data_IF_919457063275
#
_entry.id   IF_919457063275
#
_cell.length_a   1.000
_cell.length_b   1.000
_cell.length_c   1.000
_cell.angle_alpha   90.00
_cell.angle_beta   90.00
_cell.angle_gamma   90.00
#
_symmetry.space_group_name_H-M   'P 1'
#
loop_
_entity.id
_entity.type
_entity.pdbx_description
1 polymer ?
#
# COMPACT_ATOMS: atom_id res chain seq x y z
N UNK A 1 -19.37 -32.14 19.11
CA UNK A 1 -20.97 -32.00 18.59
C UNK A 1 -21.31 -33.49 18.92
N UNK A 2 -22.17 -33.74 18.94
CA UNK A 2 -22.83 -35.07 19.27
C UNK A 2 -23.26 -35.44 18.01
N UNK A 3 -23.08 -36.95 17.42
CA UNK A 3 -23.88 -37.14 16.33
C UNK A 3 -25.21 -37.10 15.51
N UNK A 4 -26.22 -36.64 16.98
CA UNK A 4 -27.54 -36.88 17.14
C UNK A 4 -27.93 -35.37 16.47
N UNK A 5 -26.86 -34.42 16.76
CA UNK A 5 -26.93 -33.25 16.05
C UNK A 5 -26.62 -33.07 14.66
N UNK A 6 -25.95 -33.63 14.42
CA UNK A 6 -24.96 -34.32 13.10
C UNK A 6 -25.88 -34.62 11.51
N UNK A 7 -26.81 -35.89 12.39
CA UNK A 7 -27.81 -36.34 11.71
C UNK A 7 -29.29 -35.35 11.27
N UNK A 8 -29.54 -34.41 12.34
CA UNK A 8 -30.49 -33.57 12.54
C UNK A 8 -30.29 -32.61 11.27
N UNK A 9 -28.90 -31.93 11.18
CA UNK A 9 -28.39 -31.04 10.16
C UNK A 9 -28.15 -31.21 8.89
N UNK A 10 -27.65 -32.80 9.08
CA UNK A 10 -27.91 -33.20 7.53
C UNK A 10 -28.84 -33.16 7.02
N UNK A 11 -30.16 -33.88 7.26
CA UNK A 11 -31.70 -33.30 6.78
C UNK A 11 -32.47 -31.89 6.35
N UNK A 12 -31.70 -31.07 7.30
CA UNK A 12 -32.19 -29.17 6.80
C UNK A 12 -31.64 -29.07 6.20
N UNK A 13 -31.02 -29.59 5.48
CA UNK A 13 -29.59 -28.87 4.13
C UNK A 13 -29.25 -27.73 4.80
N UNK A 14 -28.95 -27.36 5.97
CA UNK A 14 -28.26 -26.76 6.81
C UNK A 14 -26.74 -26.60 6.59
N UNK A 15 -26.31 -27.28 6.29
CA UNK A 15 -24.93 -28.23 6.45
C UNK A 15 -24.49 -28.18 5.22
N UNK A 16 -25.13 -28.68 4.27
CA UNK A 16 -24.71 -28.00 3.23
C UNK A 16 -24.33 -26.44 2.52
N UNK A 17 -25.56 -25.46 3.17
CA UNK A 17 -25.11 -23.95 3.16
C UNK A 17 -23.92 -23.86 3.95
N UNK A 18 -24.08 -24.46 4.73
CA UNK A 18 -22.72 -23.80 5.55
C UNK A 18 -21.32 -24.32 5.15
N UNK A 19 -21.64 -25.23 4.22
CA UNK A 19 -19.96 -25.49 3.29
C UNK A 19 -20.02 -24.60 2.44
N UNK A 20 -21.27 -24.70 1.83
CA UNK A 20 -21.12 -23.72 0.73
C UNK A 20 -20.71 -22.11 0.87
N UNK A 21 -21.28 -21.37 2.06
CA UNK A 21 -20.70 -20.36 2.78
C UNK A 21 -19.24 -20.25 3.04
N UNK A 22 -18.63 -21.37 3.70
CA UNK A 22 -17.37 -21.88 3.88
C UNK A 22 -16.53 -21.77 3.16
N UNK A 23 -16.99 -22.53 1.61
CA UNK A 23 -16.21 -22.53 0.54
C UNK A 23 -15.99 -21.23 -0.32
N UNK A 24 -17.35 -20.50 0.07
CA UNK A 24 -17.48 -19.00 -0.39
C UNK A 24 -16.50 -18.32 -0.04
N UNK A 25 -16.78 -17.99 1.31
CA UNK A 25 -15.72 -17.84 2.16
C UNK A 25 -13.50 -18.08 1.89
N UNK A 26 -13.74 -19.30 1.47
CA UNK A 26 -12.45 -19.72 1.19
C UNK A 26 -11.88 -19.16 -0.44
N UNK A 27 -13.00 -18.83 -1.14
CA UNK A 27 -12.57 -18.36 -2.24
C UNK A 27 -12.93 -16.75 -2.58
N UNK A 28 -13.40 -16.26 -1.17
CA UNK A 28 -13.19 -14.95 -1.61
C UNK A 28 -11.62 -14.37 -0.69
N UNK A 29 -11.15 -15.08 -0.06
CA UNK A 29 -10.40 -15.29 0.12
C UNK A 29 -8.79 -15.24 -0.93
N UNK A 30 -8.97 -16.28 -2.19
CA UNK A 30 -8.29 -16.18 -2.94
C UNK A 30 -8.04 -14.66 -3.79
N UNK A 31 -8.34 -13.74 -3.22
CA UNK A 31 -7.64 -12.15 -3.94
C UNK A 31 -7.46 -11.24 -2.89
N UNK A 32 -5.92 -11.79 -2.56
CA UNK A 32 -5.12 -11.43 -1.70
C UNK A 32 -5.19 -9.70 -1.39
N UNK A 33 -5.91 -8.73 -1.52
CA UNK A 33 -6.23 -7.53 -1.41
C UNK A 33 -7.16 -7.82 -0.07
N UNK A 34 -6.21 -6.69 1.14
CA UNK A 34 -7.22 -6.40 2.48
C UNK A 34 -8.52 -6.00 1.87
N UNK A 35 -9.40 -6.03 2.08
CA UNK A 35 -10.85 -5.37 1.81
C UNK A 35 -11.20 -4.46 3.03
N UNK A 36 -10.21 -4.28 4.18
CA UNK A 36 -10.44 -3.32 5.19
C UNK A 36 -9.67 -2.05 4.69
N UNK A 37 -8.67 -2.24 3.41
CA UNK A 37 -7.96 -1.06 3.00
C UNK A 37 -9.01 -0.40 1.95
N UNK A 38 -9.02 0.63 1.87
CA UNK A 38 -9.62 1.90 1.24
C UNK A 38 -8.47 2.20 -0.02
N UNK A 39 -8.93 2.61 -0.95
CA UNK A 39 -8.09 2.58 -2.26
C UNK A 39 -8.70 3.98 -2.63
N UNK A 40 -8.47 5.11 -3.20
CA UNK A 40 -8.84 5.98 -3.75
C UNK A 40 -9.04 5.70 -5.26
N UNK A 41 -10.13 5.97 -6.30
CA UNK A 41 -10.36 5.64 -7.21
C UNK A 41 -9.93 6.68 -7.96
N UNK A 42 -9.43 6.47 -9.40
CA UNK A 42 -9.24 7.85 -10.00
C UNK A 42 -9.54 7.55 -11.35
N UNK A 43 -9.67 8.81 -12.07
CA UNK A 43 -10.57 8.52 -13.53
C UNK A 43 -9.35 8.35 -14.36
N UNK A 44 -9.86 7.98 -15.93
CA UNK A 44 -9.59 7.69 -17.18
C UNK A 44 -7.95 8.86 -16.95
N UNK A 45 -7.83 9.62 -16.69
CA UNK A 45 -7.03 10.29 -16.71
C UNK A 45 -5.79 10.43 -15.68
N UNK A 46 -6.24 9.87 -14.27
CA UNK A 46 -5.36 9.48 -13.42
C UNK A 46 -5.51 10.29 -12.17
N UNK A 47 -6.59 11.36 -12.48
CA UNK A 47 -7.36 12.39 -10.98
C UNK A 47 -8.33 11.26 -10.67
N UNK A 48 -8.13 11.86 -8.98
CA UNK A 48 -8.89 11.09 -8.09
C UNK A 48 -9.50 12.59 -7.14
N UNK A 49 -10.50 12.41 -6.79
CA UNK A 49 -10.89 12.98 -5.15
C UNK A 49 -11.84 12.39 -4.61
N UNK A 50 -11.43 12.47 -3.39
CA UNK A 50 -12.19 12.05 -1.89
C UNK A 50 -11.96 13.01 -0.70
N UNK A 51 -12.97 12.74 0.32
CA UNK A 51 -12.68 13.70 1.68
C UNK A 51 -13.06 12.58 3.22
N UNK A 52 -11.87 12.67 3.45
CA UNK A 52 -11.41 11.91 4.19
C UNK A 52 -11.27 12.13 5.89
N UNK A 53 -11.58 11.74 6.63
CA UNK A 53 -11.24 12.46 8.23
C UNK A 53 -10.41 11.18 8.79
N UNK A 54 -9.01 11.40 9.22
CA UNK A 54 -7.93 10.29 9.88
C UNK A 54 -8.62 10.55 11.40
N UNK A 55 -8.44 9.30 11.91
CA UNK A 55 -9.14 8.84 13.38
C UNK A 55 -8.16 8.43 14.16
N UNK A 56 -8.25 8.83 15.50
CA UNK A 56 -7.04 8.70 16.31
C UNK A 56 -7.15 7.43 16.36
N UNK A 57 -5.79 7.10 17.46
CA UNK A 57 -5.46 5.56 17.78
C UNK A 57 -6.71 4.10 18.13
N UNK A 58 -6.68 2.80 17.67
CA UNK A 58 -7.57 2.44 18.50
C UNK A 58 -6.85 1.58 19.62
N UNK A 59 -7.83 1.60 20.80
CA UNK A 59 -7.22 0.78 21.79
C UNK A 59 -6.51 -0.37 22.32
N UNK A 60 -4.83 -0.16 23.08
CA UNK A 60 -3.68 -0.61 22.34
C UNK A 60 -2.75 -0.03 21.39
N UNK A 61 -3.06 0.69 20.85
CA UNK A 61 -2.17 1.30 19.72
C UNK A 61 -1.60 2.57 20.92
N UNK A 62 -0.22 2.74 20.62
CA UNK A 62 0.77 3.53 20.97
C UNK A 62 0.44 5.33 20.30
N UNK A 63 0.12 4.85 18.43
CA UNK A 63 0.21 5.98 17.69
C UNK A 63 -1.01 5.82 16.71
N UNK A 64 -1.89 6.74 16.13
CA UNK A 64 -2.75 6.42 15.13
C UNK A 64 -2.31 6.77 13.43
N UNK A 65 -1.27 5.86 13.47
CA UNK A 65 -0.67 5.21 12.66
C UNK A 65 0.49 4.35 12.67
N UNK A 66 0.40 2.99 11.75
CA UNK A 66 1.79 1.97 12.02
C UNK A 66 2.88 2.69 10.36
N UNK A 67 4.09 2.40 11.18
CA UNK A 67 5.11 2.74 10.00
C UNK A 67 5.58 1.50 9.45
N UNK A 68 5.05 1.01 8.09
CA UNK A 68 5.81 -0.08 7.74
C UNK A 68 7.04 0.25 6.69
N UNK A 69 8.01 -0.39 6.23
CA UNK A 69 9.11 -0.77 5.35
C UNK A 69 8.73 -1.68 4.58
N UNK A 70 8.46 -2.01 3.17
CA UNK A 70 8.53 -2.76 2.27
C UNK A 70 9.68 -2.94 1.35
N UNK A 71 10.23 -4.08 0.66
CA UNK A 71 10.93 -3.96 -0.53
C UNK A 71 10.32 -4.82 -1.44
N UNK A 72 10.22 -4.10 -2.82
CA UNK A 72 9.31 -4.12 -4.04
C UNK A 72 10.11 -4.15 -4.90
N UNK A 73 10.58 -4.94 -6.15
CA UNK A 73 11.44 -4.64 -6.85
C UNK A 73 11.60 -6.56 -7.35
N UNK A 74 12.14 -6.23 -8.81
CA UNK A 74 12.13 -7.29 -10.42
C UNK A 74 13.48 -7.82 -10.25
N UNK A 75 13.76 -8.57 -10.32
CA UNK A 75 15.02 -9.21 -10.30
C UNK A 75 15.33 -10.08 -11.40
N UNK A 76 16.43 -10.92 -12.05
CA UNK A 76 16.51 -12.14 -12.97
C UNK A 76 15.75 -13.25 -12.60
N UNK A 77 15.64 -13.75 -11.40
CA UNK A 77 14.79 -14.60 -10.63
C UNK A 77 12.94 -14.39 -10.14
N UNK A 78 12.50 -12.87 -10.48
CA UNK A 78 11.45 -12.85 -10.73
C UNK A 78 11.70 -11.60 -9.70
N UNK A 79 10.11 -11.44 -9.25
CA UNK A 79 9.42 -10.26 -7.91
C UNK A 79 10.34 -10.82 -6.58
N UNK A 80 10.86 -9.70 -6.03
CA UNK A 80 11.21 -10.01 -4.41
C UNK A 80 9.85 -8.84 -3.69
N UNK A 81 8.61 -8.93 -3.16
CA UNK A 81 7.74 -8.26 -2.55
C UNK A 81 8.21 -8.89 -0.96
N UNK A 82 8.40 -8.43 -0.05
CA UNK A 82 8.19 -8.69 1.43
C UNK A 82 8.49 -7.64 2.40
N UNK A 83 7.85 -7.71 3.77
CA UNK A 83 8.26 -6.54 4.68
C UNK A 83 9.90 -6.51 5.00
N UNK A 84 9.97 -5.23 4.88
CA UNK A 84 11.53 -5.26 5.69
C UNK A 84 11.14 -5.10 6.97
N UNK A 85 12.61 -6.20 7.56
CA UNK A 85 13.11 -6.31 8.59
C UNK A 85 13.14 -4.93 9.96
N UNK A 86 14.09 -4.28 8.98
CA UNK A 86 13.71 -2.58 9.38
C UNK A 86 12.79 -2.29 10.02
N UNK A 87 11.26 -2.75 9.87
CA UNK A 87 10.26 -2.07 10.31
C UNK A 87 10.09 -2.66 12.33
N UNK A 88 10.57 -3.60 12.40
CA UNK A 88 11.12 -4.23 14.07
C UNK A 88 12.21 -3.53 14.71
N UNK A 89 13.14 -2.89 13.67
CA UNK A 89 14.24 -2.33 14.01
C UNK A 89 15.28 -3.53 14.23
N UNK A 90 15.33 -4.55 13.59
CA UNK A 90 16.00 -5.50 12.81
C UNK A 90 16.87 -5.23 11.82
N UNK A 91 17.84 -6.04 11.90
CA UNK A 91 18.83 -6.14 10.24
C UNK A 91 17.83 -6.57 9.29
N UNK A 92 18.07 -6.10 8.05
CA UNK A 92 17.57 -6.54 7.43
C UNK A 92 18.93 -6.99 5.65
N UNK A 93 18.98 -8.50 5.21
CA UNK A 93 20.03 -8.60 4.30
C UNK A 93 19.46 -8.08 2.94
N UNK A 94 18.41 -7.37 2.50
CA UNK A 94 18.00 -6.53 1.39
C UNK A 94 19.00 -5.24 1.90
N UNK A 95 18.19 -5.00 2.81
CA UNK A 95 19.17 -3.52 3.37
C UNK A 95 20.61 -3.36 3.28
N UNK A 96 21.43 -4.58 3.93
CA UNK A 96 22.37 -4.93 4.14
C UNK A 96 23.54 -4.58 2.81
N UNK A 97 22.62 -5.70 1.97
CA UNK A 97 22.86 -6.24 0.10
C UNK A 97 22.91 -4.87 -0.49
N UNK A 98 22.02 -3.89 -0.48
CA UNK A 98 22.00 -2.42 -1.27
C UNK A 98 23.06 -1.70 -0.49
N UNK A 99 23.33 -1.41 0.53
CA UNK A 99 24.47 -0.91 1.28
C UNK A 99 26.02 -1.36 0.72
N UNK A 100 26.13 -2.43 0.22
CA UNK A 100 27.35 -2.66 -0.37
C UNK A 100 27.24 -2.32 -1.95
N UNK A 101 25.95 -2.74 -2.82
CA UNK A 101 25.91 -2.08 -3.87
C UNK A 101 26.20 -0.76 -4.15
N UNK A 102 25.84 0.11 -2.97
CA UNK A 102 25.80 1.81 -2.85
C UNK A 102 27.25 2.27 -3.03
N UNK A 103 27.85 1.59 -1.80
CA UNK A 103 29.32 1.36 -1.33
C UNK A 103 30.20 1.12 -2.19
N UNK A 104 29.92 -0.01 -3.48
CA UNK A 104 31.21 -0.35 -4.38
C UNK A 104 31.44 1.06 -5.28
N UNK A 105 30.83 2.35 -5.08
CA UNK A 105 30.61 3.37 -6.01
C UNK A 105 30.53 3.28 -7.38
N UNK A 106 29.93 2.15 -8.09
CA UNK A 106 30.04 2.01 -9.65
C UNK A 106 28.33 2.56 -9.83
N UNK A 107 28.32 3.02 -10.99
CA UNK A 107 26.94 3.81 -11.41
C UNK A 107 25.96 2.50 -11.49
N UNK A 108 26.28 1.50 -11.89
CA UNK A 108 25.30 0.37 -11.91
C UNK A 108 25.04 -0.11 -10.64
N UNK A 109 25.95 -0.28 -9.68
CA UNK A 109 25.62 -0.68 -8.59
C UNK A 109 24.49 0.29 -7.60
N UNK A 110 24.64 1.51 -7.75
CA UNK A 110 24.08 2.73 -7.04
C UNK A 110 22.39 2.57 -7.71
N UNK A 111 22.83 2.43 -9.25
CA UNK A 111 21.07 2.43 -10.08
C UNK A 111 20.67 1.21 -9.41
N UNK A 112 21.22 -0.68 -9.31
CA UNK A 112 20.57 -1.47 -9.08
C UNK A 112 20.05 -0.94 -7.33
N UNK A 113 20.84 -0.54 -6.40
CA UNK A 113 20.38 -0.07 -4.87
C UNK A 113 19.44 0.88 -4.87
N UNK A 114 18.89 2.07 -5.68
CA UNK A 114 17.81 2.88 -5.97
C UNK A 114 16.70 2.12 -6.10
N UNK A 115 16.78 0.83 -7.52
CA UNK A 115 15.15 -0.05 -7.52
C UNK A 115 14.70 -0.62 -6.59
N UNK A 116 15.92 -1.43 -6.00
CA UNK A 116 15.96 -1.88 -4.88
C UNK A 116 15.50 -1.35 -3.21
N UNK A 117 15.53 -0.08 -2.93
CA UNK A 117 15.24 0.95 -2.33
C UNK A 117 13.53 -0.23 -1.25
N UNK A 118 14.21 0.05 -0.24
CA UNK A 118 12.76 -0.16 0.89
C UNK A 118 11.58 1.07 0.43
N UNK A 119 10.50 0.79 0.29
CA UNK A 119 9.47 2.04 0.19
C UNK A 119 8.69 2.17 1.70
N UNK A 120 8.74 3.54 2.12
CA UNK A 120 7.82 3.68 3.25
C UNK A 120 6.44 3.77 2.84
N UNK A 121 5.62 2.54 3.75
CA UNK A 121 3.93 3.09 3.67
C UNK A 121 3.63 3.41 5.41
N UNK A 122 2.56 4.54 5.23
CA UNK A 122 1.96 4.43 6.44
C UNK A 122 0.85 3.56 6.15
N UNK A 123 0.26 3.18 7.84
CA UNK A 123 -1.52 2.64 7.31
C UNK A 123 -2.02 3.36 8.86
N UNK A 124 -2.82 4.32 8.34
CA UNK A 124 -4.03 4.73 9.60
C UNK A 124 -5.58 4.44 9.38
N UNK A 125 -6.09 4.16 10.40
CA UNK A 125 -7.72 4.31 10.28
C UNK A 125 -8.19 5.69 9.81
N UNK A 126 -9.07 5.61 8.66
CA UNK A 126 -10.02 6.84 8.31
C UNK A 126 -11.14 6.59 8.35
N UNK A 127 -11.96 7.90 8.26
CA UNK A 127 -13.59 7.72 7.75
C UNK A 127 -13.82 8.51 6.89
N UNK A 128 -14.67 7.59 5.78
CA UNK A 128 -14.94 8.31 4.34
C UNK A 128 -15.86 9.52 4.46
N UNK A 129 -15.59 10.36 4.61
CA UNK A 129 -16.66 11.61 4.56
C UNK A 129 -17.55 11.91 2.78
N UNK A 130 -16.79 11.60 1.76
CA UNK A 130 -17.03 11.96 0.56
C UNK A 130 -16.44 10.74 -0.40
N UNK A 131 -16.83 10.05 -1.21
CA UNK A 131 -15.50 9.50 -2.23
C UNK A 131 -16.57 9.69 -3.30
N UNK A 132 -16.78 10.64 -4.33
CA UNK A 132 -17.68 10.28 -5.29
C UNK A 132 -17.71 9.76 -6.60
N UNK A 133 -16.61 8.38 -6.74
CA UNK A 133 -16.35 7.36 -7.25
C UNK A 133 -16.88 6.39 -7.07
N UNK A 134 -16.86 5.87 -5.56
CA UNK A 134 -17.72 4.81 -4.74
C UNK A 134 -18.19 5.55 -3.80
N UNK A 135 -19.47 5.99 -3.97
CA UNK A 135 -20.66 6.30 -2.82
C UNK A 135 -20.76 5.64 -1.40
N UNK A 136 -20.82 4.15 -1.97
CA UNK A 136 -20.74 2.72 -0.94
C UNK A 136 -19.96 2.86 0.05
N UNK A 137 -18.71 3.88 0.01
CA UNK A 137 -17.59 3.47 0.78
C UNK A 137 -17.93 4.70 2.09
N UNK A 138 -18.48 5.77 1.59
CA UNK A 138 -19.62 6.94 2.61
C UNK A 138 -19.76 6.16 3.90
N UNK A 139 -19.78 7.19 4.77
CA UNK A 139 -19.84 6.66 5.94
C UNK A 139 -19.61 5.33 7.03
N UNK A 140 -18.22 5.03 6.55
CA UNK A 140 -17.28 3.78 6.68
C UNK A 140 -15.86 4.01 7.51
N UNK A 141 -15.68 3.02 8.15
CA UNK A 141 -14.18 3.34 8.57
C UNK A 141 -13.13 1.98 7.89
N UNK A 142 -12.43 2.61 7.34
CA UNK A 142 -11.40 1.96 6.58
C UNK A 142 -9.99 2.14 7.00
N UNK A 143 -8.63 1.52 6.64
CA UNK A 143 -7.55 1.68 6.66
C UNK A 143 -7.34 1.99 5.48
N UNK A 144 -6.41 2.92 5.81
CA UNK A 144 -5.84 3.79 4.83
C UNK A 144 -4.15 4.12 4.26
N UNK A 145 -3.64 3.10 3.16
CA UNK A 145 -2.21 3.03 3.23
C UNK A 145 -1.91 4.27 2.55
N UNK A 146 -0.75 4.62 2.26
CA UNK A 146 0.08 6.09 2.01
C UNK A 146 0.75 6.27 2.31
N UNK A 147 1.90 7.40 1.47
CA UNK A 147 3.49 7.33 1.78
C UNK A 147 3.81 8.72 2.45
N UNK A 148 4.75 9.08 2.41
CA UNK A 148 5.58 9.63 2.78
C UNK A 148 5.27 11.44 2.45
N UNK A 149 4.55 11.87 1.15
CA UNK A 149 4.08 13.04 0.89
C UNK A 149 2.89 12.96 1.73
N UNK A 150 1.60 12.27 1.94
CA UNK A 150 0.62 12.29 2.50
C UNK A 150 0.88 12.66 4.33
N UNK A 151 1.96 11.89 4.80
CA UNK A 151 2.57 11.97 5.83
C UNK A 151 2.91 13.29 6.43
N UNK A 152 3.48 13.64 5.54
CA UNK A 152 4.58 14.68 5.84
C UNK A 152 3.45 16.01 5.72
N UNK A 153 2.20 16.22 5.13
CA UNK A 153 1.12 17.01 5.76
C UNK A 153 0.37 16.82 6.72
N UNK A 154 0.35 15.72 7.12
CA UNK A 154 0.12 15.46 8.16
C UNK A 154 0.66 16.26 9.66
N UNK A 155 1.85 16.19 9.56
CA UNK A 155 2.98 16.77 10.42
C UNK A 155 3.12 18.08 10.54
N UNK A 156 3.12 18.44 8.98
CA UNK A 156 3.29 20.01 8.56
C UNK A 156 2.04 20.62 9.62
N UNK A 157 0.20 20.00 9.25
CA UNK A 157 -0.26 20.47 10.31
C UNK A 157 -0.31 20.31 11.76
N UNK A 158 0.04 19.25 11.95
CA UNK A 158 0.16 19.02 13.41
C UNK A 158 1.67 19.93 13.92
N UNK A 159 2.23 20.46 13.30
CA UNK A 159 3.41 21.50 13.88
C UNK A 159 4.04 22.33 12.26
N UNK A 160 2.71 23.19 12.42
CA UNK A 160 3.54 24.04 11.12
C UNK A 160 4.55 24.83 11.35
N UNK A 161 5.36 25.46 10.46
CA UNK A 161 6.35 25.82 10.02
C UNK A 161 6.52 27.55 10.38
N UNK A 162 5.46 27.93 10.10
CA UNK A 162 5.07 29.56 10.62
C UNK A 162 3.83 29.81 11.25
N UNK A 163 4.89 30.76 12.21
CA UNK A 163 3.90 31.53 13.69
C UNK A 163 2.61 31.64 13.04
N UNK A 164 1.78 32.02 12.26
CA UNK A 164 1.06 32.75 11.66
C UNK A 164 -0.05 31.30 11.61
N UNK A 165 0.39 30.08 11.51
CA UNK A 165 -0.07 28.91 11.34
C UNK A 165 -0.79 27.96 12.92
N UNK A 166 -1.79 27.93 13.13
CA UNK A 166 -2.76 27.35 13.73
C UNK A 166 -2.29 25.87 13.84
N UNK A 167 -2.01 25.50 15.24
CA UNK A 167 -1.67 23.63 14.77
C UNK A 167 -2.94 22.57 15.17
N UNK A 168 -3.07 21.93 13.92
CA UNK A 168 -4.54 20.80 13.90
C UNK A 168 -3.95 19.61 14.05
N UNK A 169 -4.54 18.85 15.37
CA UNK A 169 -4.42 17.58 15.51
C UNK A 169 -5.44 16.92 14.19
N UNK A 170 -5.10 16.28 12.93
CA UNK A 170 -5.99 15.63 12.48
C UNK A 170 -6.76 14.47 12.59
N UNK A 171 -5.99 14.05 13.66
CA UNK A 171 -6.50 12.12 14.16
C UNK A 171 -8.03 13.02 15.13
N UNK A 172 -7.71 14.25 15.70
CA UNK A 172 -9.11 14.32 16.88
C UNK A 172 -10.32 14.58 15.91
N UNK A 173 -11.48 13.92 16.74
CA UNK A 173 -12.73 13.70 16.65
C UNK A 173 -13.43 14.85 16.75
N UNK A 174 -13.43 15.92 17.44
CA UNK A 174 -13.97 16.99 17.94
C UNK A 174 -13.33 18.24 17.03
N UNK A 175 -11.78 18.18 17.44
CA UNK A 175 -10.96 19.71 16.55
C UNK A 175 -10.11 19.16 15.92
N UNK A 176 -10.17 18.11 15.26
CA UNK A 176 -9.75 17.81 13.73
C UNK A 176 -9.77 18.58 12.88
N UNK A 177 -9.52 18.23 11.40
CA UNK A 177 -9.79 18.27 9.99
C UNK A 177 -10.16 17.47 8.92
N UNK A 178 -10.71 17.81 8.14
CA UNK A 178 -11.00 16.76 6.78
C UNK A 178 -9.81 16.92 6.32
N UNK A 179 -9.20 15.97 5.61
CA UNK A 179 -8.16 15.95 4.66
C UNK A 179 -9.54 15.48 3.16
N UNK A 180 -8.79 16.66 2.58
CA UNK A 180 -9.34 16.36 1.08
C UNK A 180 -8.29 16.51 0.16
N UNK A 181 -8.31 14.76 0.03
CA UNK A 181 -7.37 14.51 -1.19
C UNK A 181 -7.22 14.31 -2.56
N UNK A 182 -7.13 14.93 -3.29
CA UNK A 182 -6.70 15.24 -4.61
C UNK A 182 -5.42 14.88 -5.18
N UNK A 183 -5.70 13.59 -6.11
CA UNK A 183 -4.78 12.99 -6.80
C UNK A 183 -4.70 13.46 -8.14
N UNK A 184 -3.40 13.93 -9.02
CA UNK A 184 -3.42 14.30 -10.09
C UNK A 184 -1.99 13.41 -10.72
N UNK A 185 -2.17 12.46 -11.85
CA UNK A 185 -1.43 12.21 -12.85
C UNK A 185 -0.05 13.14 -13.50
N UNK A 186 1.09 13.45 -12.67
CA UNK A 186 2.14 14.10 -13.26
C UNK A 186 3.60 13.04 -13.84
N UNK A 187 4.05 13.61 -14.64
CA UNK A 187 5.03 12.35 -15.38
C UNK A 187 4.72 11.15 -15.27
N UNK A 188 3.69 10.71 -15.33
CA UNK A 188 3.12 9.54 -15.53
C UNK A 188 2.92 8.54 -13.84
N UNK A 189 3.47 9.00 -12.73
CA UNK A 189 3.05 9.18 -11.54
C UNK A 189 2.09 10.21 -10.79
N UNK A 190 1.49 9.24 -9.95
CA UNK A 190 0.78 9.71 -8.89
C UNK A 190 1.58 10.90 -8.21
N UNK A 191 0.40 12.25 -8.20
CA UNK A 191 0.47 13.32 -7.12
C UNK A 191 -0.58 13.74 -6.61
N UNK A 192 0.12 13.84 -5.17
CA UNK A 192 -0.55 14.37 -4.23
C UNK A 192 -0.58 16.38 -3.82
N UNK A 193 0.09 16.63 -4.14
CA UNK A 193 0.58 18.13 -4.02
C UNK A 193 -0.56 19.15 -3.57
N UNK A 194 -1.81 19.48 -4.23
CA UNK A 194 -2.95 19.33 -4.21
C UNK A 194 -3.83 19.46 -2.98
N UNK A 195 -3.54 18.03 -1.99
CA UNK A 195 -4.02 17.68 -1.36
C UNK A 195 -4.33 18.51 0.01
N UNK A 196 -5.11 18.95 0.67
CA UNK A 196 -4.95 19.87 2.17
C UNK A 196 -5.95 19.51 2.97
N UNK A 197 -5.71 20.01 4.56
CA UNK A 197 -6.57 19.93 5.28
C UNK A 197 -7.67 20.63 5.23
N UNK A 198 -8.80 20.61 5.52
CA UNK A 198 -9.85 21.53 5.34
C UNK A 198 -10.01 22.85 6.59
N UNK A 199 -10.94 23.88 7.21
CA UNK A 199 -10.69 24.11 8.19
C UNK A 199 -11.12 22.75 9.68
N UNK A 200 -10.88 23.56 10.69
CA UNK A 200 -11.32 22.21 11.61
C UNK A 200 -12.56 22.66 11.74
N UNK A 201 -13.10 21.08 12.36
CA UNK A 201 -14.54 20.97 12.63
C UNK A 201 -15.00 19.63 13.69
N UNK A 202 -15.90 19.33 14.26
CA UNK A 202 -16.29 18.01 14.61
C UNK A 202 -16.23 17.08 13.66
N UNK A 203 -15.92 15.90 13.89
CA UNK A 203 -16.56 14.77 12.34
C UNK A 203 -18.41 14.44 12.54
N UNK A 204 -18.42 14.72 14.38
CA UNK A 204 -20.22 14.81 14.52
C UNK A 204 -20.39 15.43 15.46
N UNK A 205 -21.47 16.18 16.02
CA UNK A 205 -21.96 16.55 17.15
C UNK A 205 -22.66 15.77 18.16
N UNK A 206 -22.82 14.62 17.74
CA UNK A 206 -23.58 13.39 18.05
C UNK A 206 -22.09 12.31 18.65
N UNK A 207 -21.90 12.29 20.50
CA UNK A 207 -20.86 11.03 20.73
C UNK A 207 -21.53 10.24 20.99
N UNK A 208 -22.42 9.53 20.67
CA UNK A 208 -22.95 8.03 20.57
C UNK A 208 -22.76 7.36 19.22
N UNK A 209 -22.64 8.51 18.17
CA UNK A 209 -22.00 8.09 17.07
C UNK A 209 -20.30 7.85 16.38
N UNK A 210 -20.03 9.06 17.48
CA UNK A 210 -18.60 9.21 17.55
C UNK A 210 -17.85 7.90 18.52
N UNK A 211 -18.65 7.26 19.50
CA UNK A 211 -18.21 6.05 20.29
C UNK A 211 -18.29 4.99 19.56
N UNK A 212 -19.29 4.14 18.57
CA UNK A 212 -19.75 3.43 17.33
C UNK A 212 -18.47 3.74 16.14
N UNK A 213 -18.20 4.95 15.50
CA UNK A 213 -16.50 4.93 14.80
C UNK A 213 -15.62 4.43 15.69
N UNK A 214 -15.15 4.59 16.99
CA UNK A 214 -14.21 4.90 17.57
C UNK A 214 -14.31 2.61 17.59
N UNK A 215 -15.45 2.20 18.29
CA UNK A 215 -15.48 0.62 18.55
C UNK A 215 -15.03 0.29 17.08
N UNK A 216 -15.25 0.82 15.67
CA UNK A 216 -14.71 0.38 14.65
C UNK A 216 -13.29 0.26 14.00
N UNK A 217 -12.64 1.23 14.91
CA UNK A 217 -11.23 0.85 14.53
C UNK A 217 -10.40 -0.24 14.25
N UNK A 218 -9.93 0.02 13.13
CA UNK A 218 -8.75 -1.72 13.47
C UNK A 218 -7.75 -1.22 14.34
N UNK A 219 -7.19 -2.39 14.30
CA UNK A 219 -5.67 -2.49 15.20
C UNK A 219 -4.22 -2.33 14.42
N UNK A 220 -4.01 -1.43 14.48
CA UNK A 220 -2.83 -0.66 12.96
C UNK A 220 -1.62 -1.81 14.35
N UNK A 221 -1.45 -2.53 15.44
CA UNK A 221 -0.09 -3.30 15.80
C UNK A 221 -0.07 -4.26 14.94
N UNK A 222 -1.68 -4.60 14.25
CA UNK A 222 -1.33 -5.83 12.86
C UNK A 222 -0.22 -5.89 11.91
N UNK A 223 0.10 -4.80 11.62
CA UNK A 223 0.98 -4.47 10.60
C UNK A 223 2.54 -4.04 10.96
N UNK A 224 2.71 -4.04 12.34
CA UNK A 224 4.33 -4.01 12.93
C UNK A 224 4.26 -5.44 13.56
N UNK A 225 3.11 -7.02 13.77
CA UNK A 225 3.25 -8.04 14.34
C UNK A 225 4.34 -8.92 13.87
N UNK A 226 5.28 -9.00 14.44
CA UNK A 226 6.66 -9.76 14.03
C UNK A 226 6.34 -11.04 13.40
N UNK A 227 4.96 -11.67 13.51
CA UNK A 227 4.18 -12.59 12.80
C UNK A 227 4.16 -12.69 11.39
N UNK A 228 4.11 -11.32 10.79
CA UNK A 228 4.06 -10.97 9.50
C UNK A 228 5.55 -10.65 8.53
N UNK A 229 6.74 -11.06 9.42
CA UNK A 229 8.10 -10.57 8.79
C UNK A 229 8.61 -11.84 8.67
N UNK A 230 9.35 -12.50 7.58
CA UNK A 230 9.96 -13.09 7.64
C UNK A 230 11.26 -13.15 8.29
N UNK A 231 11.91 -14.38 8.54
CA UNK A 231 13.33 -14.04 9.33
C UNK A 231 14.23 -13.70 8.33
N UNK A 232 15.64 -13.36 8.88
CA UNK A 232 16.59 -12.62 7.83
C UNK A 232 17.09 -13.97 7.09
N UNK A 233 17.38 -15.37 8.07
CA UNK A 233 17.57 -16.59 6.51
C UNK A 233 16.56 -16.65 5.40
N UNK A 234 15.59 -16.76 6.07
CA UNK A 234 14.23 -16.59 4.84
C UNK A 234 14.10 -15.64 3.74
N UNK A 235 14.59 -14.49 4.07
CA UNK A 235 14.59 -13.36 3.45
C UNK A 235 16.04 -13.34 2.72
N UNK A 236 17.29 -13.63 3.01
CA UNK A 236 18.37 -14.33 2.43
C UNK A 236 18.25 -14.92 1.26
N UNK A 237 17.74 -16.17 1.42
CA UNK A 237 17.31 -17.24 0.51
C UNK A 237 16.54 -16.57 -0.82
N UNK A 238 15.52 -15.97 0.16
CA UNK A 238 14.74 -15.41 -1.22
C UNK A 238 15.52 -14.08 -2.25
N UNK A 239 16.01 -13.24 -1.43
CA UNK A 239 17.10 -12.75 -2.04
C UNK A 239 17.89 -13.04 -2.96
N UNK A 240 18.65 -14.28 -2.55
CA UNK A 240 19.41 -14.71 -3.37
C UNK A 240 19.03 -15.72 -4.76
N UNK A 241 17.50 -16.26 -4.50
CA UNK A 241 16.59 -15.98 -6.28
C UNK A 241 15.93 -15.05 -6.67
N UNK A 242 15.52 -14.31 -6.40
CA UNK A 242 15.17 -12.50 -6.80
C UNK A 242 16.48 -12.55 -7.90
N UNK A 243 17.69 -12.78 -7.12
CA UNK A 243 19.03 -12.09 -7.78
C UNK A 243 19.01 -12.72 -8.68
N UNK A 244 19.04 -14.19 -9.26
CA UNK A 244 19.23 -15.39 -10.01
C UNK A 244 20.80 -15.89 -9.51
N UNK A 245 20.88 -15.80 -7.81
CA UNK A 245 22.49 -16.20 -7.49
C UNK A 245 21.95 -17.73 -7.25
N UNK A 246 21.03 -18.25 -7.06
CA UNK A 246 20.69 -19.37 -6.68
C UNK A 246 19.43 -20.27 -7.87
N UNK A 247 19.48 -20.88 -8.53
CA UNK A 247 18.44 -21.84 -9.25
C UNK A 247 17.28 -21.87 -8.46
N UNK A 248 16.32 -21.51 -9.11
CA UNK A 248 14.72 -21.03 -8.95
C UNK A 248 14.21 -22.55 -8.47
N UNK A 249 13.31 -22.47 -7.29
CA UNK A 249 12.65 -23.63 -6.79
C UNK A 249 11.66 -23.26 -7.68
N UNK A 250 11.29 -24.11 -8.53
CA UNK A 250 9.73 -24.79 -9.60
C UNK A 250 8.64 -24.77 -8.72
N UNK A 251 8.42 -23.51 -7.63
CA UNK A 251 6.88 -23.19 -6.94
C UNK A 251 6.97 -21.84 -7.00
N UNK A 252 6.79 -21.61 -7.74
CA UNK A 252 6.07 -19.86 -7.96
C UNK A 252 4.63 -20.63 -7.63
N UNK A 253 4.17 -20.04 -5.90
CA UNK A 253 2.60 -19.90 -5.58
C UNK A 253 2.02 -18.81 -6.02
N UNK A 254 0.58 -19.54 -6.21
CA UNK A 254 -0.21 -18.75 -7.81
C UNK A 254 -0.61 -17.07 -6.63
N UNK A 255 -0.77 -17.22 -5.70
CA UNK A 255 -0.52 -16.26 -4.92
C UNK A 255 0.58 -15.11 -4.69
N UNK A 256 1.76 -15.64 -5.40
CA UNK A 256 3.00 -14.32 -5.37
C UNK A 256 2.66 -13.79 -7.10
N UNK A 257 2.26 -15.03 -8.01
CA UNK A 257 1.90 -14.33 -9.20
C UNK A 257 0.77 -13.39 -9.34
N UNK A 258 -0.46 -13.43 -8.20
CA UNK A 258 -1.10 -12.59 -8.40
C UNK A 258 -0.82 -11.90 -8.13
N UNK A 259 -0.12 -11.48 -6.72
CA UNK A 259 0.10 -10.06 -6.53
C UNK A 259 1.81 -9.52 -7.08
N UNK A 260 2.20 -10.40 -7.79
CA UNK A 260 3.30 -9.36 -8.48
C UNK A 260 2.43 -9.18 -9.85
N UNK A 261 1.37 -9.57 -10.62
CA UNK A 261 0.52 -9.00 -11.49
C UNK A 261 0.04 -7.58 -11.08
N UNK A 262 -0.79 -7.63 -9.74
CA UNK A 262 -1.59 -6.18 -8.63
C UNK A 262 -0.63 -5.25 -9.23
N UNK A 263 0.91 -5.48 -8.43
CA UNK A 263 1.60 -4.55 -8.36
C UNK A 263 1.83 -3.76 -9.87
N UNK A 264 2.27 -4.69 -10.49
CA UNK A 264 2.67 -3.94 -12.13
C UNK A 264 1.72 -3.18 -12.69
N UNK A 265 0.39 -3.79 -12.86
CA UNK A 265 -0.94 -2.86 -12.74
C UNK A 265 -1.01 -1.79 -12.02
N UNK A 266 -0.58 -1.53 -10.66
CA UNK A 266 -0.79 -0.48 -9.86
C UNK A 266 0.83 0.53 -10.62
N UNK A 267 1.37 -0.25 -10.63
CA UNK A 267 2.73 0.90 -11.38
C UNK A 267 2.88 1.58 -12.78
N UNK A 268 1.73 0.64 -13.61
CA UNK A 268 1.41 1.43 -15.02
C UNK A 268 0.00 2.37 -14.73
N UNK A 269 -0.55 2.25 -14.16
CA UNK A 269 -1.37 3.35 -13.85
C UNK A 269 -2.51 2.61 -14.33
N UNK A 270 -2.88 1.59 -14.66
CA UNK A 270 -3.64 1.07 -15.32
C UNK A 270 -4.83 0.23 -14.18
N UNK A 271 -5.91 1.27 -13.46
CA UNK A 271 -6.64 0.80 -12.98
C UNK A 271 -8.39 0.19 -13.91
N UNK A 272 -8.17 -0.41 -14.96
CA UNK A 272 -9.14 -1.28 -15.35
C UNK A 272 -9.74 -2.46 -14.20
N UNK A 273 -11.00 -2.62 -14.53
CA UNK A 273 -11.87 -3.13 -13.62
C UNK A 273 -11.75 -4.53 -13.87
N UNK A 274 -11.68 -5.95 -13.49
CA UNK A 274 -12.06 -7.14 -13.99
C UNK A 274 -13.32 -7.20 -15.08
N UNK A 275 -13.53 -6.79 -16.07
CA UNK A 275 -14.43 -7.11 -17.29
C UNK A 275 -14.25 -8.72 -16.97
N UNK A 276 -16.00 -9.50 -16.21
CA UNK A 276 -16.35 -10.34 -16.53
C UNK A 276 -16.18 -11.11 -18.20
N UNK A 277 -15.92 -12.43 -17.89
CA UNK A 277 -15.90 -13.09 -19.05
C UNK A 277 -17.18 -13.48 -20.41
N UNK A 278 -16.47 -13.19 -21.46
CA UNK A 278 -17.83 -13.12 -22.67
C UNK A 278 -16.92 -13.71 -23.75
N UNK A 279 -17.32 -15.05 -23.88
CA UNK A 279 -16.48 -15.68 -25.02
C UNK A 279 -16.95 -15.37 -26.23
N UNK A 280 -15.76 -15.61 -27.21
CA UNK A 280 -15.89 -16.29 -28.83
C UNK A 280 -15.35 -15.44 -29.76
N UNK A 281 -14.28 -15.50 -30.72
CA UNK A 281 -13.94 -15.89 -32.04
C UNK A 281 -14.26 -14.71 -32.97
N UNK A 282 -12.70 -15.20 -33.63
CA UNK A 282 -12.75 -15.40 -34.90
C UNK A 282 -12.58 -13.74 -35.52
N UNK A 283 -11.53 -12.89 -36.39
CA UNK A 283 -10.57 -13.77 -37.47
C UNK A 283 -9.88 -12.36 -37.55
N UNK A 284 -8.14 -12.66 -38.40
CA UNK A 284 -7.99 -12.41 -39.70
C UNK A 284 -7.78 -10.75 -39.80
N UNK A 285 -6.37 -10.43 -39.94
CA UNK A 285 -5.42 -10.40 -41.02
C UNK A 285 -4.95 -9.08 -41.31
N UNK A 286 -3.61 -8.99 -41.50
CA UNK A 286 -3.45 -7.56 -42.18
C UNK A 286 -2.71 -6.74 -42.10
N UNK A 287 -1.70 -5.75 -41.77
CA UNK A 287 -1.15 -5.12 -42.41
C UNK A 287 -0.67 -3.75 -42.20
N UNK A 288 0.09 -3.63 -42.00
CA UNK A 288 1.09 -2.49 -42.38
C UNK A 288 1.82 -1.55 -41.26
N UNK A 289 3.43 -2.02 -41.25
CA UNK A 289 4.96 -1.07 -41.12
C UNK A 289 4.57 0.23 -41.56
N UNK A 290 4.56 1.18 -40.57
CA UNK A 290 5.36 2.68 -40.98
C UNK A 290 6.05 3.05 -39.76
N UNK A 291 7.30 2.73 -39.92
CA UNK A 291 8.46 3.62 -38.94
C UNK A 291 8.14 5.26 -39.12
N UNK A 292 8.48 6.00 -38.32
CA UNK A 292 9.14 7.07 -37.74
C UNK A 292 9.59 7.59 -36.72
N UNK A 293 10.92 8.39 -37.48
CA UNK A 293 11.65 8.82 -36.79
C UNK A 293 11.50 9.64 -35.32
N UNK A 294 13.10 8.96 -34.05
CA UNK A 294 12.92 9.10 -32.99
C UNK A 294 13.49 11.23 -33.48
N UNK A 295 13.21 12.28 -32.92
CA UNK A 295 13.75 13.11 -32.31
C UNK A 295 15.13 12.96 -30.57
N UNK A 296 15.75 12.88 -30.80
CA UNK A 296 16.66 13.36 -29.57
C UNK A 296 16.09 14.36 -28.46
N UNK A 297 16.06 13.84 -27.49
CA UNK A 297 15.31 14.93 -26.16
C UNK A 297 16.62 14.36 -24.80
N UNK A 298 17.64 15.32 -24.80
CA UNK A 298 18.56 15.12 -23.70
C UNK A 298 17.75 15.34 -22.47
N UNK A 299 18.06 14.92 -20.96
CA UNK A 299 17.38 14.94 -20.09
C UNK A 299 18.05 16.25 -19.07
N UNK A 300 17.22 16.76 -18.98
CA UNK A 300 18.00 18.28 -17.90
C UNK A 300 17.98 17.84 -16.47
N UNK A 301 18.62 17.75 -16.02
CA UNK A 301 19.32 17.02 -14.48
C UNK A 301 18.01 18.58 -13.78
N UNK A 302 18.02 18.06 -12.89
CA UNK A 302 17.35 18.47 -11.65
C UNK A 302 16.79 17.12 -10.59
N UNK A 303 17.43 16.96 -9.41
CA UNK A 303 17.11 16.24 -8.68
C UNK A 303 17.72 16.61 -7.16
N UNK A 304 17.92 17.12 -6.92
CA UNK A 304 19.07 17.53 -5.51
C UNK A 304 17.72 17.58 -4.32
N UNK A 305 17.12 16.77 -4.00
CA UNK A 305 16.30 16.55 -2.76
C UNK A 305 15.72 14.97 -2.24
N UNK A 306 16.69 13.86 -2.95
CA UNK A 306 16.36 12.72 -1.89
C UNK A 306 17.63 12.12 -1.27
N UNK A 307 18.84 12.89 -1.28
CA UNK A 307 20.11 12.62 -0.81
C UNK A 307 20.39 12.23 1.04
N UNK A 308 19.22 13.29 1.93
CA UNK A 308 18.77 12.95 3.31
C UNK A 308 19.28 11.81 3.96
N UNK A 309 18.71 10.40 3.53
CA UNK A 309 18.16 9.64 4.18
C UNK A 309 19.57 8.55 4.00
N UNK A 310 20.25 8.51 2.87
CA UNK A 310 21.27 7.74 3.14
C UNK A 310 22.24 8.88 3.44
N UNK A 311 22.40 9.59 3.47
CA UNK A 311 23.42 10.54 4.53
C UNK A 311 23.61 10.03 6.22
N UNK A 312 22.18 9.66 6.58
CA UNK A 312 21.84 9.32 7.93
C UNK A 312 22.18 8.25 8.15
N UNK A 313 22.59 7.28 7.26
CA UNK A 313 23.09 5.91 7.51
C UNK A 313 24.58 5.46 7.58
N UNK A 314 24.76 6.89 6.60
CA UNK A 314 26.42 6.75 6.62
C UNK A 314 27.22 7.59 7.86
N UNK A 315 26.57 7.87 8.57
CA UNK A 315 26.83 8.94 9.76
C UNK A 315 26.99 7.62 11.12
N UNK A 316 26.23 6.45 10.92
CA UNK A 316 25.41 5.39 11.89
C UNK A 316 26.25 4.72 11.97
N UNK A 317 26.88 4.29 10.46
CA UNK A 317 28.08 2.92 10.90
C UNK A 317 29.53 3.47 11.25
N UNK A 318 29.80 4.90 11.62
CA UNK A 318 31.31 5.34 11.61
C UNK A 318 31.39 5.92 13.14
N UNK A 319 30.35 5.66 13.96
CA UNK A 319 30.44 5.56 15.18
C UNK A 319 30.49 5.05 16.16
#
# INVERSE_FOLDING_TARGET
MSFANLKKQSRTGSLTDKLIKSVEKLNEKGNGADERIWKPSVDKTGNGYAVIRFLPEAEGNELPWARVYTHAFQGPGGWFIENSLTTLGQKCPISEYNSTLWNNGTDSGKEQARKQKRKLSYYSNIFVVNDPANPDNEGKVFLYKYGKKIHDKIMEAMKPEFDDEEPINPFDFWTGANFKLKIRKVEGYQNYDKSEFDKTSPLFDDDDRLEKIYNSLHDLNEFIDPKNFKDYAALEKRLQYALGLKGTPKMQDQETQEQEAQWERERRGDYSEPSAAGSSYEDMSEGRSKSFNDPDITPSSNTEEEDDSLNYFAKLVNS
#
